data_IF_958908870672
#
_entry.id   IF_958908870672
#
_cell.length_a   1.000
_cell.length_b   1.000
_cell.length_c   1.000
_cell.angle_alpha   90.00
_cell.angle_beta   90.00
_cell.angle_gamma   90.00
#
_symmetry.space_group_name_H-M   'P 1'
#
loop_
_entity.id
_entity.type
_entity.pdbx_description
1 polymer ?
#
# COMPACT_ATOMS: atom_id res chain seq x y z
N UNK A 1 -24.86 -2.95 13.24
CA UNK A 1 -23.63 -3.01 12.04
C UNK A 1 -23.12 -4.21 12.52
N UNK A 2 -23.21 -4.98 11.54
CA UNK A 2 -22.79 -6.40 11.47
C UNK A 2 -21.05 -6.26 11.44
N UNK A 3 -20.53 -7.16 11.91
CA UNK A 3 -18.61 -7.30 11.70
C UNK A 3 -18.94 -6.92 9.95
N UNK A 4 -19.02 -7.53 9.33
CA UNK A 4 -19.07 -7.88 7.89
C UNK A 4 -19.16 -6.36 7.30
N UNK A 5 -20.48 -5.67 7.67
CA UNK A 5 -20.68 -4.00 7.46
C UNK A 5 -19.94 -3.57 7.36
N UNK A 6 -18.89 -3.48 8.66
CA UNK A 6 -18.07 -2.53 9.23
C UNK A 6 -16.67 -2.32 8.72
N UNK A 7 -16.20 -3.54 8.22
CA UNK A 7 -15.39 -4.07 7.03
C UNK A 7 -15.13 -3.73 5.66
N UNK A 8 -16.31 -3.82 5.33
CA UNK A 8 -17.08 -3.46 4.02
C UNK A 8 -17.08 -1.79 3.77
N UNK A 9 -17.80 -1.46 4.69
CA UNK A 9 -17.53 0.12 4.95
C UNK A 9 -16.26 1.26 5.06
N UNK A 10 -15.46 0.10 6.04
CA UNK A 10 -14.44 0.65 6.08
C UNK A 10 -13.43 0.87 5.19
N UNK A 11 -13.80 -0.70 4.28
CA UNK A 11 -12.75 -0.17 2.63
C UNK A 11 -13.31 0.46 1.73
N UNK A 12 -15.01 0.82 1.78
CA UNK A 12 -15.21 1.64 0.92
C UNK A 12 -14.87 3.48 0.82
N UNK A 13 -14.92 3.47 2.30
CA UNK A 13 -14.30 4.65 2.69
C UNK A 13 -12.78 4.89 2.48
N UNK A 14 -11.54 4.28 2.40
CA UNK A 14 -10.59 3.80 2.27
C UNK A 14 -9.95 4.41 1.23
N UNK A 15 -11.08 3.50 -0.23
CA UNK A 15 -11.29 3.82 -2.17
C UNK A 15 -11.55 5.15 -2.20
N UNK A 16 -12.75 5.69 -0.96
CA UNK A 16 -13.60 7.00 -1.61
C UNK A 16 -12.25 8.10 -1.35
N UNK A 17 -11.62 8.08 -0.10
CA UNK A 17 -10.19 9.05 0.50
C UNK A 17 -8.93 9.10 -0.72
N UNK A 18 -8.47 7.51 -1.66
CA UNK A 18 -7.68 7.20 -2.45
C UNK A 18 -7.95 8.12 -3.64
N UNK A 19 -9.76 7.48 -3.94
CA UNK A 19 -9.90 8.27 -4.93
C UNK A 19 -10.02 9.87 -5.18
N UNK A 20 -10.30 10.26 -3.99
CA UNK A 20 -10.25 12.29 -4.23
C UNK A 20 -9.14 12.30 -4.01
N UNK A 21 -8.35 11.36 -3.29
CA UNK A 21 -6.34 11.98 -3.05
C UNK A 21 -5.41 12.17 -4.22
N UNK A 22 -5.40 11.13 -4.45
CA UNK A 22 -4.65 10.06 -5.26
C UNK A 22 -5.46 9.43 -6.84
N UNK A 23 -6.19 10.43 -7.59
CA UNK A 23 -6.91 9.62 -8.67
C UNK A 23 -6.45 8.67 -9.57
N UNK A 24 -5.47 9.31 -9.94
CA UNK A 24 -4.06 8.53 -10.70
C UNK A 24 -4.40 7.14 -10.55
N UNK A 25 -3.69 7.33 -9.54
CA UNK A 25 -3.65 5.43 -9.21
C UNK A 25 -5.12 4.62 -9.33
N UNK A 26 -6.15 4.72 -8.81
CA UNK A 26 -7.37 4.69 -8.75
C UNK A 26 -8.11 4.19 -10.25
N UNK A 27 -7.90 5.05 -11.11
CA UNK A 27 -8.07 5.16 -12.31
C UNK A 27 -6.88 4.06 -13.04
N UNK A 28 -5.87 3.86 -12.43
CA UNK A 28 -4.87 3.06 -13.34
C UNK A 28 -4.96 1.98 -12.88
N UNK A 29 -5.50 1.49 -11.87
CA UNK A 29 -5.72 0.06 -10.91
C UNK A 29 -7.11 -0.15 -11.29
N UNK A 30 -8.20 0.49 -11.91
CA UNK A 30 -9.69 0.00 -12.30
C UNK A 30 -9.27 -0.13 -13.78
N UNK A 31 -8.58 0.53 -14.45
CA UNK A 31 -8.28 0.00 -16.18
C UNK A 31 -7.31 -1.18 -16.16
N UNK A 32 -6.32 -1.34 -15.28
CA UNK A 32 -5.71 -2.82 -15.12
C UNK A 32 -6.28 -3.91 -14.58
N UNK A 33 -7.40 -3.56 -13.78
CA UNK A 33 -7.90 -4.38 -13.11
C UNK A 33 -9.04 -5.13 -14.48
N UNK A 34 -9.64 -3.98 -15.44
CA UNK A 34 -10.70 -4.50 -16.10
C UNK A 34 -10.13 -5.07 -17.09
N UNK A 35 -8.88 -4.63 -17.24
CA UNK A 35 -7.85 -6.03 -18.58
C UNK A 35 -7.79 -6.80 -18.32
N UNK A 36 -7.75 -6.86 -16.86
CA UNK A 36 -7.40 -8.82 -16.54
C UNK A 36 -8.42 -9.75 -16.66
N UNK A 37 -9.39 -8.56 -16.00
CA UNK A 37 -10.92 -9.43 -15.86
C UNK A 37 -11.47 -9.95 -17.61
N UNK A 38 -10.95 -9.25 -18.21
CA UNK A 38 -11.76 -9.71 -19.90
C UNK A 38 -10.41 -10.25 -20.40
N UNK A 39 -9.25 -10.77 -19.91
CA UNK A 39 -8.30 -11.71 -20.05
C UNK A 39 -8.65 -12.98 -19.64
N UNK A 40 -8.95 -13.06 -18.79
CA UNK A 40 -9.88 -14.35 -17.44
C UNK A 40 -11.33 -14.23 -18.45
N UNK A 41 -11.71 -13.52 -18.74
CA UNK A 41 -13.25 -13.78 -19.69
C UNK A 41 -12.81 -14.86 -21.03
N UNK A 42 -11.85 -14.54 -21.41
CA UNK A 42 -11.25 -14.96 -22.72
C UNK A 42 -10.63 -15.92 -22.30
N UNK A 43 -10.05 -16.71 -21.66
CA UNK A 43 -9.86 -17.91 -21.30
C UNK A 43 -9.62 -18.11 -19.50
N UNK A 44 -10.53 -19.80 -19.22
CA UNK A 44 -10.73 -20.33 -18.27
C UNK A 44 -9.48 -20.58 -17.62
N UNK A 45 -8.64 -20.33 -18.14
CA UNK A 45 -7.30 -21.39 -17.82
C UNK A 45 -6.21 -20.43 -16.84
N UNK A 46 -6.40 -20.76 -15.43
CA UNK A 46 -5.02 -19.89 -14.37
C UNK A 46 -4.40 -19.73 -14.70
N UNK A 47 -3.42 -20.50 -15.03
CA UNK A 47 -2.12 -20.56 -15.78
C UNK A 47 -1.80 -19.49 -17.09
N UNK A 48 -3.01 -19.00 -17.62
CA UNK A 48 -2.55 -18.39 -19.11
C UNK A 48 -3.32 -16.82 -18.04
N UNK A 49 -4.37 -16.75 -17.34
CA UNK A 49 -4.72 -15.23 -16.93
C UNK A 49 -3.48 -14.58 -15.82
N UNK A 50 -2.39 -15.97 -15.31
CA UNK A 50 -1.64 -15.70 -14.18
C UNK A 50 -0.39 -15.46 -14.51
N UNK A 51 0.08 -15.14 -15.83
CA UNK A 51 1.06 -15.12 -16.62
C UNK A 51 1.15 -14.35 -17.80
N UNK A 52 -0.32 -14.12 -18.35
CA UNK A 52 -0.08 -13.13 -19.31
C UNK A 52 0.24 -11.32 -19.03
N UNK A 53 0.38 -10.68 -20.08
CA UNK A 53 0.61 -9.11 -19.63
C UNK A 53 -0.09 -8.20 -19.01
N UNK A 54 -1.68 -8.65 -18.98
CA UNK A 54 -2.24 -7.68 -17.87
C UNK A 54 -2.43 -8.11 -16.64
N UNK A 55 -1.98 -9.44 -16.37
CA UNK A 55 -1.83 -9.56 -14.79
C UNK A 55 -0.38 -9.09 -14.07
N UNK A 56 0.43 -9.23 -15.11
CA UNK A 56 2.00 -8.88 -15.07
C UNK A 56 2.09 -7.23 -15.06
N UNK A 57 0.66 -6.35 -15.41
CA UNK A 57 0.98 -5.15 -15.18
C UNK A 57 -0.07 -4.39 -13.88
N UNK A 58 -0.57 -5.35 -14.12
CA UNK A 58 -1.83 -5.52 -12.34
C UNK A 58 -0.71 -5.74 -11.31
N UNK A 59 0.41 -6.58 -11.17
CA UNK A 59 1.08 -6.49 -10.40
C UNK A 59 2.01 -5.59 -10.24
N UNK A 60 2.74 -5.06 -11.27
CA UNK A 60 3.61 -4.07 -11.25
C UNK A 60 3.46 -3.03 -10.37
N UNK A 61 2.33 -2.51 -10.17
CA UNK A 61 1.60 -1.82 -9.29
C UNK A 61 1.76 -1.63 -7.54
N UNK A 62 2.29 -3.13 -7.64
CA UNK A 62 2.93 -3.71 -6.43
C UNK A 62 2.10 -3.40 -4.93
N UNK A 63 2.28 -3.42 -3.70
CA UNK A 63 1.57 -3.39 -2.98
C UNK A 63 0.70 -2.12 -2.05
N UNK A 64 0.99 -1.05 -3.24
CA UNK A 64 0.11 0.25 -2.79
C UNK A 64 -1.27 0.38 -3.47
N UNK A 65 -1.43 -1.17 -3.68
CA UNK A 65 -2.86 -1.50 -4.50
C UNK A 65 -3.62 -2.14 -3.68
N UNK A 66 -3.06 -2.87 -2.72
CA UNK A 66 -3.96 -3.63 -1.99
C UNK A 66 -5.47 -3.29 -1.59
N UNK A 67 -5.29 -2.37 -0.99
CA UNK A 67 -6.37 -1.28 -0.51
C UNK A 67 -7.74 -1.24 -1.54
N UNK A 68 -7.03 -1.05 -2.71
CA UNK A 68 -7.94 -1.34 -4.06
C UNK A 68 -8.76 -2.64 -4.27
N UNK A 69 -7.94 -3.84 -4.00
CA UNK A 69 -7.94 -5.53 -4.17
C UNK A 69 -9.36 -5.57 -3.29
N UNK A 70 -8.76 -4.94 -1.82
CA UNK A 70 -9.75 -5.56 -0.36
C UNK A 70 -11.11 -4.52 -1.09
N UNK A 71 -11.29 -3.93 -1.47
CA UNK A 71 -12.52 -3.12 -1.83
C UNK A 71 -12.64 -3.94 -2.86
N UNK A 72 -12.37 -4.55 -4.01
CA UNK A 72 -13.19 -5.42 -5.27
C UNK A 72 -13.83 -6.63 -4.34
N UNK A 73 -13.00 -7.32 -3.57
CA UNK A 73 -13.38 -8.25 -2.03
C UNK A 73 -15.01 -7.75 -1.42
N UNK A 74 -14.86 -6.39 -1.24
CA UNK A 74 -15.73 -6.17 -0.02
C UNK A 74 -17.40 -5.63 -0.64
N UNK A 75 -16.84 -5.39 -2.07
CA UNK A 75 -18.18 -5.42 -3.69
C UNK A 75 -18.35 -6.69 -3.65
N UNK A 76 -17.25 -7.58 -3.89
CA UNK A 76 -17.64 -9.52 -4.18
C UNK A 76 -16.69 -10.12 -3.65
N UNK A 77 -17.34 -10.71 -2.00
CA UNK A 77 -16.77 -11.43 -1.53
C UNK A 77 -16.05 -12.91 -1.95
N UNK A 78 -16.85 -13.51 -2.72
CA UNK A 78 -16.47 -14.67 -3.74
C UNK A 78 -16.01 -14.66 -4.56
N UNK A 79 -15.20 -13.27 -5.39
CA UNK A 79 -14.19 -13.35 -6.35
C UNK A 79 -12.63 -14.13 -6.10
N UNK A 80 -12.62 -15.20 -6.59
CA UNK A 80 -11.46 -15.99 -6.32
C UNK A 80 -10.23 -15.32 -6.97
N UNK A 81 -10.13 -14.53 -7.86
CA UNK A 81 -9.31 -13.95 -8.86
C UNK A 81 -8.90 -12.38 -7.75
N UNK A 82 -9.64 -11.76 -7.14
CA UNK A 82 -9.41 -10.79 -6.19
C UNK A 82 -8.33 -11.39 -4.95
N UNK A 83 -9.04 -12.61 -4.37
CA UNK A 83 -8.20 -13.64 -3.42
C UNK A 83 -6.99 -13.54 -4.12
N UNK A 84 -7.01 -14.20 -5.26
CA UNK A 84 -5.77 -15.08 -6.08
C UNK A 84 -4.78 -13.91 -5.73
N UNK A 85 -5.21 -12.39 -6.45
CA UNK A 85 -4.16 -11.31 -6.68
C UNK A 85 -3.69 -10.73 -5.72
N UNK A 86 -4.28 -11.01 -4.48
CA UNK A 86 -4.75 -10.36 -3.41
C UNK A 86 -3.33 -10.93 -2.51
N UNK A 87 -3.08 -12.63 -2.80
CA UNK A 87 -2.55 -13.05 -2.00
C UNK A 87 -0.99 -12.89 -2.77
N UNK A 88 -0.82 -12.70 -3.96
CA UNK A 88 0.33 -12.60 -4.76
C UNK A 88 1.18 -10.83 -4.52
N UNK A 89 -0.01 -10.06 -4.22
CA UNK A 89 0.50 -8.75 -4.02
C UNK A 89 1.10 -8.35 -2.14
N UNK A 90 0.22 -9.33 -1.18
CA UNK A 90 0.51 -8.99 0.49
C UNK A 90 1.97 -9.75 0.24
N UNK A 91 2.65 -9.67 1.34
CA UNK A 91 3.94 -10.54 1.15
C UNK A 91 3.95 -11.30 2.70
N UNK A 92 3.14 -10.13 3.52
CA UNK A 92 3.20 -10.70 4.94
C UNK A 92 2.01 -12.20 5.07
N UNK A 93 3.08 -12.90 5.40
CA UNK A 93 1.90 -14.29 5.64
C UNK A 93 0.78 -14.66 6.72
N UNK A 94 0.96 -13.58 7.88
CA UNK A 94 0.28 -13.69 9.13
C UNK A 94 -1.19 -12.99 7.63
N UNK A 95 -1.57 -12.18 6.93
CA UNK A 95 -2.49 -11.58 6.16
C UNK A 95 -2.80 -11.93 4.99
N UNK A 96 -2.69 -13.16 4.32
CA UNK A 96 -2.59 -13.74 3.45
C UNK A 96 -3.97 -14.55 3.56
N UNK A 97 -4.59 -14.73 2.69
CA UNK A 97 -6.02 -15.57 3.09
C UNK A 97 -5.09 -17.33 3.06
N UNK A 98 -5.54 -18.18 3.91
CA UNK A 98 -5.24 -19.44 3.72
C UNK A 98 -4.81 -20.25 2.30
N UNK A 99 -3.47 -21.25 2.59
CA UNK A 99 -3.91 -21.96 0.99
C UNK A 99 -4.33 -22.48 0.66
N UNK A 100 -5.57 -23.04 1.12
CA UNK A 100 -6.47 -24.09 1.35
C UNK A 100 -7.57 -23.18 1.09
N UNK A 101 -7.68 -22.01 0.78
CA UNK A 101 -8.83 -21.48 0.46
C UNK A 101 -9.92 -21.53 -0.69
N UNK A 102 -9.16 -22.51 -2.16
CA UNK A 102 -9.10 -22.07 -3.11
C UNK A 102 -10.81 -22.82 -3.19
N UNK A 103 -10.96 -23.89 -1.94
CA UNK A 103 -12.38 -24.35 -2.28
C UNK A 103 -13.27 -23.63 -1.46
N UNK A 104 -13.17 -22.64 -0.92
CA UNK A 104 -13.95 -21.45 -0.68
C UNK A 104 -13.65 -19.80 -0.52
N UNK A 105 -13.67 -19.52 -2.13
CA UNK A 105 -13.41 -17.83 -2.23
C UNK A 105 -14.28 -17.19 -1.03
N UNK A 106 -15.49 -17.23 -0.53
CA UNK A 106 -15.98 -16.33 -0.15
C UNK A 106 -15.53 -16.04 1.33
N UNK A 107 -15.20 -17.63 1.90
CA UNK A 107 -14.84 -17.21 3.37
C UNK A 107 -13.34 -16.73 2.90
N UNK A 108 -13.00 -17.16 2.38
CA UNK A 108 -11.23 -16.39 2.01
C UNK A 108 -11.61 -14.87 1.89
N UNK A 109 -12.11 -14.42 1.13
CA UNK A 109 -12.97 -12.56 0.90
C UNK A 109 -12.94 -12.61 1.72
N UNK A 110 -13.92 -12.93 3.19
CA UNK A 110 -14.44 -12.20 4.21
C UNK A 110 -13.12 -12.48 5.17
N UNK A 111 -11.80 -13.44 5.29
CA UNK A 111 -10.97 -13.32 6.09
C UNK A 111 -10.13 -12.10 6.31
N UNK A 112 -9.86 -12.05 4.50
CA UNK A 112 -8.76 -10.83 3.74
C UNK A 112 -9.56 -9.43 4.41
N UNK A 113 -10.99 -9.17 4.14
CA UNK A 113 -11.48 -8.43 4.71
C UNK A 113 -11.64 -7.65 5.76
N UNK A 114 -12.00 -8.59 7.31
CA UNK A 114 -11.88 -8.94 7.99
C UNK A 114 -10.12 -8.26 8.80
N UNK A 115 -9.61 -9.39 8.31
CA UNK A 115 -8.30 -8.90 8.63
C UNK A 115 -7.18 -7.24 8.47
N UNK A 116 -7.61 -7.18 6.71
CA UNK A 116 -7.67 -5.83 6.79
C UNK A 116 -8.10 -4.52 7.27
N UNK A 117 -9.70 -4.60 7.94
CA UNK A 117 -10.17 -4.03 8.53
C UNK A 117 -9.52 -3.86 9.89
N UNK A 118 -9.16 -4.82 10.45
CA UNK A 118 -8.57 -4.83 12.46
C UNK A 118 -7.11 -4.62 11.82
N UNK A 119 -6.20 -4.26 10.78
CA UNK A 119 -4.97 -3.69 10.49
C UNK A 119 -5.31 -1.91 10.15
N UNK A 120 -6.01 -1.93 9.50
CA UNK A 120 -6.40 -0.38 8.95
C UNK A 120 -6.59 0.42 9.93
N UNK A 121 -7.32 -0.34 11.18
CA UNK A 121 -7.74 0.86 12.56
C UNK A 121 -6.22 0.52 13.65
N UNK A 122 -5.25 -0.46 13.26
CA UNK A 122 -4.13 -0.80 13.94
C UNK A 122 -3.16 0.60 13.35
N UNK A 123 -3.39 0.49 12.24
CA UNK A 123 -2.10 1.52 11.52
C UNK A 123 -2.82 3.22 11.69
N UNK A 124 -4.02 3.42 12.12
CA UNK A 124 -4.32 4.57 11.80
C UNK A 124 -4.16 5.30 13.63
N UNK A 125 -3.94 4.17 14.29
CA UNK A 125 -3.82 4.39 15.95
C UNK A 125 -2.40 4.92 15.68
N UNK A 126 -1.59 3.91 15.53
CA UNK A 126 -0.31 3.51 15.46
C UNK A 126 0.63 5.27 14.35
N UNK A 127 -0.22 5.88 13.55
CA UNK A 127 0.25 6.80 12.94
C UNK A 127 -0.16 8.22 13.85
N UNK A 128 -1.19 8.18 14.35
CA UNK A 128 -1.85 9.37 15.16
C UNK A 128 -0.44 9.18 16.65
N UNK A 129 -0.14 8.21 17.20
CA UNK A 129 0.98 8.06 18.19
C UNK A 129 2.19 8.47 17.56
N UNK A 130 2.56 7.71 16.34
CA UNK A 130 3.87 8.50 15.54
C UNK A 130 3.85 10.01 15.76
N UNK A 131 2.50 10.27 15.10
CA UNK A 131 2.54 12.19 14.71
C UNK A 131 2.49 12.78 15.93
N UNK A 132 2.19 11.95 17.22
CA UNK A 132 2.42 12.59 18.46
C UNK A 132 4.25 12.71 19.03
N UNK A 133 4.65 11.74 18.85
CA UNK A 133 5.70 11.34 18.83
C UNK A 133 7.00 12.49 17.90
N UNK A 134 6.62 12.52 17.03
CA UNK A 134 6.96 13.62 15.95
C UNK A 134 7.02 15.14 16.33
N UNK A 135 5.37 15.18 16.89
CA UNK A 135 5.76 16.44 17.24
C UNK A 135 6.53 16.66 18.86
N UNK A 136 6.77 16.16 19.58
CA UNK A 136 7.47 16.30 21.00
C UNK A 136 9.10 16.40 20.46
N UNK A 137 9.25 15.80 19.31
CA UNK A 137 10.85 15.60 18.68
C UNK A 137 11.29 16.58 17.83
N UNK A 138 9.83 17.74 17.59
CA UNK A 138 10.24 18.84 16.34
C UNK A 138 11.33 19.33 16.37
N UNK A 139 11.68 19.84 17.83
CA UNK A 139 12.66 20.65 17.52
C UNK A 139 14.42 20.11 17.21
N UNK A 140 14.37 19.29 17.14
CA UNK A 140 15.50 17.93 16.56
C UNK A 140 15.66 17.98 14.77
N UNK A 141 16.45 18.16 14.38
CA UNK A 141 17.30 18.19 12.97
C UNK A 141 17.59 17.25 12.39
N UNK A 142 17.63 16.00 13.15
CA UNK A 142 17.67 14.66 12.67
C UNK A 142 16.76 13.71 12.55
N UNK A 143 16.78 13.10 11.26
CA UNK A 143 15.72 12.07 11.00
C UNK A 143 15.30 10.71 12.37
N UNK A 144 16.71 10.60 12.90
CA UNK A 144 17.07 9.26 13.68
C UNK A 144 16.07 9.31 14.91
N UNK A 145 15.57 10.65 15.42
CA UNK A 145 14.91 11.35 16.49
C UNK A 145 13.48 11.20 16.27
N UNK A 146 12.88 10.89 14.82
CA UNK A 146 11.65 10.55 14.39
C UNK A 146 11.41 9.22 14.07
N UNK A 147 12.45 7.95 13.78
CA UNK A 147 12.47 7.28 13.45
C UNK A 147 12.93 6.63 14.25
N UNK A 148 14.19 6.30 15.28
CA UNK A 148 14.46 5.68 16.43
C UNK A 148 13.35 5.72 17.33
N UNK A 149 12.24 5.30 17.48
CA UNK A 149 10.63 5.06 18.05
C UNK A 149 9.88 3.69 18.18
N UNK A 150 9.10 3.46 18.70
CA UNK A 150 8.61 2.26 19.01
C UNK A 150 7.90 2.23 18.23
N UNK A 151 6.69 3.45 17.91
CA UNK A 151 5.84 3.46 16.52
C UNK A 151 6.24 3.34 15.38
N UNK A 152 7.41 3.89 15.11
CA UNK A 152 7.91 3.54 13.52
C UNK A 152 8.17 2.30 13.61
N UNK A 153 9.14 1.55 14.15
CA UNK A 153 9.31 0.17 14.45
C UNK A 153 7.43 -0.50 13.85
N UNK A 154 6.75 -0.33 14.48
CA UNK A 154 5.69 -0.83 14.54
C UNK A 154 4.89 -0.92 13.36
N UNK A 155 4.97 0.64 12.72
CA UNK A 155 4.21 0.97 11.59
C UNK A 155 5.17 -0.03 10.38
N UNK A 156 6.43 -0.35 10.46
CA UNK A 156 7.08 -1.33 9.60
C UNK A 156 7.30 -2.33 9.89
N UNK A 157 6.70 -3.33 11.15
CA UNK A 157 5.68 -4.13 11.08
C UNK A 157 4.52 -4.58 10.07
N UNK A 158 4.20 -3.89 10.06
CA UNK A 158 2.75 -3.74 9.37
C UNK A 158 3.00 -4.05 7.71
N UNK A 159 4.44 -3.86 7.31
CA UNK A 159 4.68 -3.95 6.11
C UNK A 159 4.17 -3.00 4.65
N UNK A 160 4.72 -3.84 3.54
CA UNK A 160 4.23 -2.52 2.65
C UNK A 160 2.77 -1.82 2.40
N UNK A 161 1.89 -2.77 2.83
CA UNK A 161 0.53 -2.94 2.37
C UNK A 161 -0.14 -1.51 2.95
N UNK A 162 0.94 -1.11 4.26
CA UNK A 162 0.07 0.11 4.56
C UNK A 162 0.84 2.00 4.10
N UNK A 163 1.33 1.83 3.15
CA UNK A 163 1.73 2.61 1.93
C UNK A 163 0.49 3.82 1.37
N UNK A 164 -0.60 3.13 1.26
CA UNK A 164 -2.13 3.93 1.02
C UNK A 164 -2.22 4.90 2.18
N UNK A 165 -2.22 4.20 3.12
CA UNK A 165 -2.51 4.78 4.71
C UNK A 165 -1.12 6.09 4.48
N UNK A 166 -0.04 5.82 4.64
CA UNK A 166 1.31 6.71 4.81
C UNK A 166 0.83 8.11 3.89
N UNK A 167 0.47 7.50 2.41
CA UNK A 167 -0.01 8.65 1.70
C UNK A 167 -0.63 9.68 1.92
N UNK A 168 -2.07 9.11 2.47
CA UNK A 168 -2.69 9.42 2.81
C UNK A 168 -2.92 10.73 3.90
N UNK A 169 -2.09 10.02 4.79
CA UNK A 169 -1.62 11.11 6.10
C UNK A 169 -0.41 12.35 5.29
N UNK A 170 0.54 12.05 4.81
CA UNK A 170 1.63 12.60 4.03
C UNK A 170 1.16 13.97 3.46
N UNK A 171 0.23 13.78 2.30
CA UNK A 171 -0.73 14.19 1.68
C UNK A 171 -1.31 15.87 2.74
N UNK A 172 -1.24 15.77 4.19
CA UNK A 172 -2.16 16.96 4.95
C UNK A 172 -0.85 17.24 5.51
N UNK A 173 -0.97 18.71 5.20
CA UNK A 173 0.35 19.80 5.51
C UNK A 173 1.07 19.84 6.99
N UNK A 174 0.17 19.12 7.94
CA UNK A 174 0.76 19.04 9.62
C UNK A 174 1.09 18.15 9.25
N UNK A 175 1.50 16.64 8.73
CA UNK A 175 2.12 15.66 9.06
C UNK A 175 3.78 15.74 9.40
N UNK A 176 4.21 14.57 9.87
CA UNK A 176 5.49 14.62 10.50
C UNK A 176 6.49 14.46 9.21
N UNK A 177 7.53 15.48 9.05
CA UNK A 177 8.84 16.11 7.97
C UNK A 177 9.15 14.39 7.65
N UNK A 178 8.93 13.34 7.83
CA UNK A 178 9.99 12.00 7.95
C UNK A 178 9.12 11.27 7.22
N UNK A 179 7.60 11.10 6.72
CA UNK A 179 7.02 10.43 5.86
C UNK A 179 7.81 9.78 4.97
N UNK A 180 8.75 10.47 4.21
CA UNK A 180 9.63 9.72 2.98
C UNK A 180 10.58 8.73 3.90
N UNK A 181 11.05 8.60 5.06
CA UNK A 181 11.74 7.64 5.78
C UNK A 181 11.15 6.61 5.89
N UNK A 182 9.91 6.71 6.22
CA UNK A 182 9.15 5.40 6.27
C UNK A 182 8.66 4.76 5.17
N UNK A 183 8.73 5.76 4.53
CA UNK A 183 8.48 4.96 3.13
C UNK A 183 9.51 4.38 2.29
N UNK A 184 10.67 5.13 2.17
CA UNK A 184 11.75 4.51 1.93
C UNK A 184 12.18 2.93 2.25
N UNK A 185 11.98 2.80 4.11
CA UNK A 185 12.34 1.75 4.39
C UNK A 185 11.07 0.61 4.16
N UNK A 186 9.82 0.95 3.77
CA UNK A 186 9.19 -0.17 3.74
C UNK A 186 9.39 -0.29 2.29
N UNK A 187 9.67 0.59 1.17
CA UNK A 187 9.72 -0.17 -0.23
C UNK A 187 11.33 -0.78 0.00
N UNK A 188 12.58 0.05 0.52
CA UNK A 188 13.78 -0.26 0.16
C UNK A 188 14.10 -0.98 1.31
N UNK A 189 13.81 -1.19 2.17
CA UNK A 189 14.94 -1.38 3.78
C UNK A 189 15.33 -0.94 4.10
N UNK A 190 15.79 -0.15 3.78
CA UNK A 190 16.97 1.28 4.16
C UNK A 190 16.49 2.40 4.17
N UNK A 191 17.41 3.14 5.59
CA UNK A 191 16.95 4.64 5.46
C UNK A 191 17.69 5.23 4.48
N UNK A 192 17.46 7.01 4.28
CA UNK A 192 18.02 7.86 2.86
C UNK A 192 18.98 7.86 4.05
N UNK A 193 19.05 8.75 4.86
CA UNK A 193 20.45 9.47 5.37
C UNK A 193 20.95 10.62 5.22
N UNK A 194 19.68 10.83 4.94
CA UNK A 194 19.60 12.81 4.00
C UNK A 194 19.34 13.61 5.67
N UNK A 195 20.20 14.28 5.82
CA UNK A 195 20.50 15.38 6.96
C UNK A 195 19.85 16.29 6.79
N UNK A 196 18.97 16.90 5.35
CA UNK A 196 18.51 18.00 4.65
C UNK A 196 18.01 17.76 3.56
N UNK A 197 16.69 17.61 3.34
CA UNK A 197 15.75 17.60 1.98
C UNK A 197 14.86 18.58 2.14
N UNK A 198 14.59 19.28 0.91
CA UNK A 198 13.80 19.99 0.22
C UNK A 198 12.58 19.18 0.63
N UNK A 199 11.65 19.28 1.86
CA UNK A 199 10.74 18.38 2.35
C UNK A 199 9.88 18.27 1.12
N UNK A 200 9.25 19.62 0.47
CA UNK A 200 8.00 19.72 -0.50
C UNK A 200 8.73 18.79 -2.23
N UNK A 201 10.13 18.83 -2.67
CA UNK A 201 10.64 18.02 -3.27
C UNK A 201 10.46 16.72 -3.12
N UNK A 202 10.64 16.60 -1.81
CA UNK A 202 10.08 14.77 -1.58
C UNK A 202 9.08 14.43 -1.83
N UNK A 203 8.03 15.28 -0.94
CA UNK A 203 6.50 14.82 -1.04
C UNK A 203 6.69 14.68 -2.65
N UNK A 204 6.51 15.88 -3.22
CA UNK A 204 5.91 15.76 -4.72
C UNK A 204 6.73 14.35 -5.65
N UNK A 205 7.84 13.93 -4.98
CA UNK A 205 8.52 12.93 -5.76
C UNK A 205 7.67 11.59 -5.47
N UNK A 206 7.59 11.41 -3.88
CA UNK A 206 6.44 10.36 -3.45
C UNK A 206 5.15 10.07 -3.95
N UNK A 207 4.49 11.53 -3.91
CA UNK A 207 3.41 11.91 -4.43
C UNK A 207 3.32 11.06 -5.82
N UNK A 208 3.97 11.78 -7.05
CA UNK A 208 3.80 11.62 -8.51
C UNK A 208 4.50 9.84 -8.40
N UNK A 209 5.23 9.20 -7.68
CA UNK A 209 5.16 7.82 -7.99
C UNK A 209 3.92 7.01 -7.17
N UNK A 210 3.24 7.15 -6.71
CA UNK A 210 2.52 6.93 -5.85
C UNK A 210 1.08 6.74 -6.59
N UNK A 211 0.85 7.93 -7.55
CA UNK A 211 -0.06 8.46 -8.33
C UNK A 211 0.08 7.66 -9.89
N UNK A 212 1.34 7.83 -10.25
CA UNK A 212 1.59 7.78 -11.74
C UNK A 212 2.28 6.59 -12.10
N UNK A 213 3.16 5.79 -10.85
CA UNK A 213 4.14 4.75 -11.51
C UNK A 213 4.04 3.50 -10.70
N UNK A 214 4.84 2.52 -11.46
CA UNK A 214 4.88 1.29 -11.09
C UNK A 214 5.30 0.78 -9.48
N UNK A 215 5.08 0.26 -8.70
CA UNK A 215 6.19 -0.04 -7.46
C UNK A 215 7.74 0.32 -7.71
N UNK A 216 8.45 -0.93 -8.42
CA UNK A 216 9.48 -0.91 -8.69
C UNK A 216 10.39 0.92 -9.27
N UNK A 217 9.69 1.34 -9.66
CA UNK A 217 10.01 3.19 -9.90
C UNK A 217 9.83 3.72 -8.44
N UNK A 218 10.02 3.58 -7.46
CA UNK A 218 9.80 3.90 -6.35
C UNK A 218 10.66 5.22 -6.34
N UNK A 219 11.02 6.52 -5.36
CA UNK A 219 12.32 7.46 -5.21
C UNK A 219 13.49 6.82 -4.61
N UNK A 220 14.12 6.29 -4.44
CA UNK A 220 15.32 5.55 -4.04
C UNK A 220 16.66 6.68 -3.92
N UNK A 221 17.10 6.53 -2.95
CA UNK A 221 18.14 7.37 -1.86
C UNK A 221 18.93 6.58 -1.70
N UNK A 222 20.17 6.38 -1.99
CA UNK A 222 21.57 6.04 -1.81
C UNK A 222 22.64 6.90 -1.26
N UNK A 223 22.93 7.56 -0.43
CA UNK A 223 23.54 8.29 0.15
C UNK A 223 23.82 9.76 -0.55
N UNK A 224 24.84 10.42 0.02
CA UNK A 224 24.62 11.78 -0.34
C UNK A 224 24.67 11.86 -1.68
N UNK A 225 23.96 12.46 -2.70
CA UNK A 225 24.45 13.26 -4.16
C UNK A 225 23.86 11.98 -5.16
N UNK A 226 24.01 11.19 -5.50
CA UNK A 226 22.91 10.71 -6.73
C UNK A 226 21.49 9.55 -6.44
N UNK A 227 20.23 10.50 -7.70
CA UNK A 227 19.26 9.64 -7.67
C UNK A 227 19.64 9.06 -8.87
N UNK A 228 19.48 7.40 -8.73
CA UNK A 228 19.54 6.36 -9.84
C UNK A 228 17.75 5.94 -9.83
N UNK A 229 17.73 6.42 -10.68
CA UNK A 229 16.34 5.15 -11.48
C UNK A 229 17.11 3.80 -11.95
N UNK A 230 16.66 2.78 -10.95
CA UNK A 230 17.44 1.21 -10.90
C UNK A 230 17.17 0.90 -12.90
N UNK A 231 18.32 0.99 -13.36
CA UNK A 231 18.47 -0.39 -14.60
C UNK A 231 18.86 -1.42 -14.29
N UNK A 232 17.96 -2.10 -14.36
CA UNK A 232 17.84 -3.64 -14.19
C UNK A 232 18.78 -3.93 -14.08
N UNK A 233 19.13 -5.44 -13.07
CA UNK A 233 19.98 -6.60 -13.34
C UNK A 233 18.91 -7.70 -12.96
#
# INVERSE_FOLDING_TARGET
>A
MEAKEKASFSSERLYLHLLGAFPGLVHDFDAKWKNWQAAISSSPSQSEWSSGLEFAALTALGPKVIPLVVYKLALKPDDATAVYLYNILEKDAEFRAPPNSSSDPEAAGRAILQKNFDRNRQVRNTLADWEEHCARVSSFSTSAFYTNCEEFEQLLSYGCSIIPHIMLEYKKKDWPIFGYELLHKLVWGCHTGLQSVGLDDEYRLWAEWFENKNHDEAPHYRGPGTFQTRTDA
#
